data_IF_475753989707
#
_entry.id   IF_475753989707
#
_cell.length_a   1.000
_cell.length_b   1.000
_cell.length_c   1.000
_cell.angle_alpha   90.00
_cell.angle_beta   90.00
_cell.angle_gamma   90.00
#
_symmetry.space_group_name_H-M   'P 1'
#
loop_
_entity.id
_entity.type
_entity.pdbx_description
1 polymer ?
#
# COMPACT_ATOMS: atom_id res chain seq x y z
N UNK A 1 17.76 20.13 11.01
CA UNK A 1 15.89 20.26 10.33
C UNK A 1 16.53 19.14 8.68
N UNK A 2 17.57 19.77 8.07
CA UNK A 2 17.90 18.59 7.10
C UNK A 2 18.51 17.27 7.15
N UNK A 3 18.77 16.75 8.11
CA UNK A 3 19.50 15.29 8.71
C UNK A 3 18.36 14.89 8.97
N UNK A 4 17.17 15.17 9.86
CA UNK A 4 16.07 14.37 9.87
C UNK A 4 14.94 14.19 8.65
N UNK A 5 15.22 14.93 7.69
CA UNK A 5 14.03 14.61 6.70
C UNK A 5 15.26 13.36 5.74
N UNK A 6 16.74 13.57 5.67
CA UNK A 6 17.31 12.57 4.99
C UNK A 6 16.80 11.39 5.69
N UNK A 7 16.88 11.04 6.96
CA UNK A 7 16.44 9.78 7.38
C UNK A 7 15.42 9.47 7.09
N UNK A 8 14.16 10.07 7.08
CA UNK A 8 12.93 10.28 7.23
C UNK A 8 12.19 9.46 5.78
N UNK A 9 13.27 10.19 4.51
CA UNK A 9 13.44 9.80 3.26
C UNK A 9 13.11 8.72 3.07
N UNK A 10 15.19 8.24 3.68
CA UNK A 10 15.86 7.07 3.19
C UNK A 10 14.57 5.61 3.85
N UNK A 11 13.65 6.16 5.03
CA UNK A 11 13.05 5.22 6.00
C UNK A 11 11.95 5.18 4.87
N UNK A 12 11.24 5.73 4.23
CA UNK A 12 10.37 6.10 3.25
C UNK A 12 10.66 5.69 1.76
N UNK A 13 11.87 5.52 1.29
CA UNK A 13 12.59 4.28 0.40
C UNK A 13 12.90 3.28 0.70
N UNK A 14 13.31 2.78 2.02
CA UNK A 14 13.81 1.73 1.93
C UNK A 14 11.96 0.84 2.23
N UNK A 15 11.22 1.61 2.82
CA UNK A 15 9.86 0.53 2.77
C UNK A 15 9.04 0.73 1.92
N UNK A 16 9.08 1.62 1.08
CA UNK A 16 8.57 1.53 -0.26
C UNK A 16 9.60 0.28 -0.95
N UNK A 17 10.51 0.44 -1.49
CA UNK A 17 11.72 -0.73 -1.65
C UNK A 17 11.53 -2.33 -1.27
N UNK A 18 11.39 -2.14 0.09
CA UNK A 18 10.80 -3.41 0.83
C UNK A 18 9.58 -4.05 0.22
N UNK A 19 7.99 -3.29 0.30
CA UNK A 19 7.55 -3.86 -0.46
C UNK A 19 7.20 -3.54 -1.39
N UNK A 20 7.75 -3.48 -2.63
CA UNK A 20 8.35 -3.56 -3.93
C UNK A 20 8.98 -4.96 -4.14
N UNK A 21 9.79 -5.89 -3.26
CA UNK A 21 10.43 -6.12 -3.38
C UNK A 21 9.71 -7.71 -2.88
N UNK A 22 8.93 -7.83 -2.04
CA UNK A 22 7.44 -8.36 -1.24
C UNK A 22 6.81 -8.96 -2.72
N UNK A 23 6.16 -7.74 -3.29
CA UNK A 23 5.67 -7.70 -4.39
C UNK A 23 6.10 -8.62 -5.32
N UNK A 24 7.16 -8.89 -5.62
CA UNK A 24 7.69 -9.25 -7.16
C UNK A 24 7.16 -10.73 -7.16
N UNK A 25 6.89 -11.27 -6.53
CA UNK A 25 6.41 -12.74 -6.60
C UNK A 25 4.83 -13.11 -7.39
N UNK A 26 5.17 -13.97 -8.25
CA UNK A 26 3.94 -14.54 -8.59
C UNK A 26 2.65 -14.58 -7.67
N UNK A 27 1.76 -14.07 -7.53
CA UNK A 27 0.08 -14.60 -7.02
C UNK A 27 -0.20 -15.58 -7.17
N UNK A 28 -0.42 -16.79 -5.91
CA UNK A 28 -1.44 -18.19 -5.82
C UNK A 28 -2.67 -17.89 -5.82
N UNK A 29 -3.15 -18.84 -6.55
CA UNK A 29 -4.64 -18.39 -6.58
C UNK A 29 -5.11 -18.08 -4.73
N UNK A 30 -5.16 -18.61 -3.46
CA UNK A 30 -5.22 -18.52 -2.69
C UNK A 30 -5.35 -17.23 -2.07
N UNK A 31 -4.47 -16.04 -2.85
CA UNK A 31 -3.63 -14.63 -1.58
C UNK A 31 -5.03 -14.18 -2.18
N UNK A 32 -5.95 -14.22 -3.10
CA UNK A 32 -7.53 -13.51 -4.03
C UNK A 32 -8.25 -13.22 -2.95
N UNK A 33 -8.15 -13.95 -1.76
CA UNK A 33 -9.30 -13.77 -0.40
C UNK A 33 -8.58 -13.04 0.52
N UNK A 34 -7.22 -12.64 0.49
CA UNK A 34 -6.17 -11.52 1.58
C UNK A 34 -6.26 -10.34 1.07
N UNK A 35 -6.90 -9.99 -0.13
CA UNK A 35 -6.60 -8.74 -0.77
C UNK A 35 -7.73 -7.98 -1.11
N UNK A 36 -7.58 -6.74 -0.73
CA UNK A 36 -8.58 -5.65 -1.71
C UNK A 36 -8.44 -5.42 -2.46
N UNK A 37 -8.80 -5.02 -3.94
CA UNK A 37 -8.96 -4.86 -4.87
C UNK A 37 -9.73 -3.30 -5.27
N UNK A 38 -8.99 -2.87 -5.58
CA UNK A 38 -9.34 -1.17 -6.06
C UNK A 38 -9.37 -0.79 -7.72
N UNK A 39 -10.90 -1.62 -7.84
CA UNK A 39 -11.70 -1.61 -9.46
C UNK A 39 -12.01 0.25 -9.01
N UNK A 40 -12.20 0.25 -10.83
CA UNK A 40 -12.91 1.49 -11.06
C UNK A 40 -13.95 2.43 -9.70
N UNK A 41 -14.84 0.89 -9.85
CA UNK A 41 -16.09 1.78 -8.93
C UNK A 41 -15.66 1.90 -7.54
N UNK A 42 -15.00 0.68 -7.13
CA UNK A 42 -14.39 1.20 -5.95
C UNK A 42 -13.30 2.25 -5.27
N UNK A 43 -12.78 2.62 -6.32
CA UNK A 43 -11.98 3.70 -6.45
C UNK A 43 -12.70 5.20 -6.27
N UNK A 44 -13.75 5.58 -7.00
CA UNK A 44 -14.82 6.46 -6.52
C UNK A 44 -15.57 6.43 -5.60
N UNK A 45 -16.17 5.50 -5.09
CA UNK A 45 -16.36 5.19 -3.45
C UNK A 45 -15.65 5.73 -2.61
N UNK A 46 -14.14 4.87 -2.78
CA UNK A 46 -12.91 5.57 -1.68
C UNK A 46 -12.82 6.70 -1.82
N UNK A 47 -12.70 7.45 -2.47
CA UNK A 47 -12.23 9.55 -2.85
C UNK A 47 -13.85 9.88 -1.81
N UNK A 48 -15.01 9.45 -2.18
CA UNK A 48 -16.22 10.44 -1.88
C UNK A 48 -16.35 9.67 -0.46
N UNK A 49 -15.90 8.96 0.43
CA UNK A 49 -15.69 8.18 1.77
C UNK A 49 -14.60 8.85 2.30
N UNK A 50 -13.38 8.68 1.98
CA UNK A 50 -12.38 9.84 2.40
C UNK A 50 -12.66 11.37 2.54
N UNK A 51 -13.61 12.24 1.30
CA UNK A 51 -13.42 13.26 1.47
C UNK A 51 -15.14 13.53 2.95
N UNK A 52 -15.94 12.25 2.78
CA UNK A 52 -16.84 12.56 4.12
C UNK A 52 -16.32 12.30 5.20
N UNK A 53 -15.61 11.24 5.51
CA UNK A 53 -14.64 11.03 6.44
C UNK A 53 -13.99 12.85 7.24
N UNK A 54 -13.19 13.02 6.12
CA UNK A 54 -12.10 14.51 6.54
C UNK A 54 -13.36 14.99 6.98
N UNK A 55 -14.35 15.53 6.17
CA UNK A 55 -15.66 16.38 6.60
C UNK A 55 -16.15 16.04 8.11
N UNK A 56 -16.81 14.89 8.26
CA UNK A 56 -17.03 14.25 9.56
C UNK A 56 -16.12 14.06 10.58
N UNK A 57 -14.86 13.81 10.14
CA UNK A 57 -13.64 13.62 11.61
C UNK A 57 -13.70 15.56 11.75
N UNK A 58 -13.71 16.41 10.76
CA UNK A 58 -13.43 17.82 11.09
C UNK A 58 -14.64 18.03 11.69
N UNK A 59 -15.71 18.25 12.04
CA UNK A 59 -17.11 18.15 12.28
C UNK A 59 -16.95 17.43 13.96
N UNK A 60 -17.00 16.27 14.08
CA UNK A 60 -16.26 15.63 14.88
C UNK A 60 -15.54 16.22 16.16
N UNK A 61 -14.61 16.75 15.65
CA UNK A 61 -13.41 17.12 16.65
C UNK A 61 -14.24 18.62 16.71
N UNK A 62 -15.01 19.51 16.21
CA UNK A 62 -15.44 20.75 16.79
C UNK A 62 -16.68 20.63 17.39
N UNK A 63 -17.30 18.83 17.48
CA UNK A 63 -18.48 18.96 18.20
C UNK A 63 -18.09 18.12 19.88
N UNK A 64 -17.02 17.38 19.58
CA UNK A 64 -16.75 16.59 20.89
C UNK A 64 -15.80 16.96 21.41
N UNK A 65 -15.17 16.69 22.74
CA UNK A 65 -14.22 17.29 23.59
C UNK A 65 -12.57 16.87 23.53
N UNK A 66 -12.01 17.55 23.34
CA UNK A 66 -10.31 17.27 23.48
C UNK A 66 -10.06 16.13 24.15
N UNK A 67 -11.04 15.61 25.27
CA UNK A 67 -10.71 14.54 26.23
C UNK A 67 -10.65 13.28 25.55
N UNK A 68 -11.84 13.26 24.22
CA UNK A 68 -11.78 11.68 24.70
C UNK A 68 -11.55 11.11 23.06
N UNK A 69 -11.16 12.01 22.01
CA UNK A 69 -10.80 11.69 20.86
C UNK A 69 -9.03 11.33 20.63
N UNK A 70 -8.23 11.46 21.79
CA UNK A 70 -7.34 10.74 21.70
C UNK A 70 -7.29 9.42 22.47
N UNK A 71 -8.35 8.84 23.07
CA UNK A 71 -8.69 7.40 23.38
C UNK A 71 -9.68 6.55 22.06
N UNK A 72 -10.24 7.45 21.69
CA UNK A 72 -10.61 6.82 20.48
C UNK A 72 -9.60 6.58 19.42
N UNK A 73 -8.59 7.40 19.24
CA UNK A 73 -7.84 7.26 18.31
C UNK A 73 -6.55 5.98 19.05
N UNK A 74 -6.38 6.07 19.77
CA UNK A 74 -5.60 5.05 20.81
C UNK A 74 -6.16 3.44 20.33
N UNK A 75 -7.54 3.52 20.38
CA UNK A 75 -7.92 2.18 20.45
C UNK A 75 -8.03 1.77 18.69
N UNK A 76 -8.22 3.03 17.95
CA UNK A 76 -8.31 2.16 16.54
C UNK A 76 -6.59 2.27 16.08
N UNK A 77 -5.58 2.68 16.60
CA UNK A 77 -4.22 2.05 16.05
C UNK A 77 -3.74 0.90 16.86
N UNK A 78 -4.62 0.53 17.80
CA UNK A 78 -4.13 -0.76 17.84
C UNK A 78 -5.00 -1.67 17.19
N UNK A 79 -6.27 -1.25 16.57
CA UNK A 79 -6.87 -1.82 15.56
C UNK A 79 -6.27 -2.28 14.45
N UNK A 80 -5.87 -0.89 14.27
CA UNK A 80 -5.27 -0.79 12.77
C UNK A 80 -3.53 -1.84 13.24
N UNK A 81 -3.01 -1.89 14.12
CA UNK A 81 -1.76 -2.48 14.51
C UNK A 81 -1.89 -4.26 14.19
N UNK A 82 -3.07 -4.54 14.67
CA UNK A 82 -3.34 -5.68 14.69
C UNK A 82 -4.14 -6.35 13.45
N UNK A 83 -4.69 -5.79 12.71
CA UNK A 83 -5.00 -6.27 11.37
C UNK A 83 -3.85 -6.13 10.36
N UNK A 84 -2.93 -5.00 11.08
CA UNK A 84 -1.68 -5.38 10.17
C UNK A 84 -0.62 -6.17 10.11
N UNK A 85 -0.88 -6.83 11.24
CA UNK A 85 0.25 -7.55 12.06
C UNK A 85 -0.25 -9.12 11.28
N UNK A 86 -1.74 -9.08 11.70
CA UNK A 86 -2.23 -10.39 10.57
C UNK A 86 -2.57 -10.16 9.39
N UNK A 87 -2.43 -9.64 8.61
CA UNK A 87 -2.74 -9.23 6.99
C UNK A 87 -0.64 -9.32 6.32
N UNK A 88 -0.06 -9.11 7.54
CA UNK A 88 1.59 -9.48 7.30
C UNK A 88 1.63 -10.61 7.45
N UNK A 89 1.46 -11.73 8.85
CA UNK A 89 1.93 -12.30 8.84
C UNK A 89 0.90 -14.03 8.13
N UNK A 90 -0.04 -13.19 7.59
CA UNK A 90 -0.83 -14.21 6.86
C UNK A 90 0.20 -14.12 4.68
N UNK A 91 0.71 -12.40 5.04
CA UNK A 91 1.39 -12.75 3.26
C UNK A 91 2.51 -13.12 3.89
N UNK A 92 3.45 -13.52 4.69
CA UNK A 92 4.61 -13.87 4.71
C UNK A 92 4.81 -15.32 4.86
N UNK A 93 3.51 -15.94 5.37
CA UNK A 93 3.47 -17.73 5.94
C UNK A 93 3.33 -18.06 4.53
N UNK A 94 2.25 -17.46 3.67
CA UNK A 94 1.55 -17.80 2.23
C UNK A 94 2.86 -18.21 1.25
N UNK A 95 3.52 -17.05 1.51
CA UNK A 95 5.24 -16.85 1.08
C UNK A 95 6.13 -17.89 1.11
N UNK A 96 6.12 -18.28 2.06
CA UNK A 96 7.91 -18.45 2.84
C UNK A 96 7.69 -20.30 3.20
N UNK A 97 6.14 -20.98 3.24
CA UNK A 97 6.28 -21.92 4.19
C UNK A 97 6.07 -22.56 2.97
N UNK A 98 5.30 -22.92 2.19
CA UNK A 98 4.53 -23.26 1.30
C UNK A 98 3.63 -24.80 2.04
N UNK A 99 3.13 -24.44 3.74
CA UNK A 99 2.38 -25.02 4.28
C UNK A 99 0.72 -24.61 3.48
N UNK A 100 0.32 -26.02 2.82
CA UNK A 100 -1.21 -25.79 2.51
C UNK A 100 -1.72 -26.09 3.88
N UNK A 101 -1.36 -25.33 5.56
CA UNK A 101 -2.67 -25.26 6.34
C UNK A 101 -3.70 -25.30 5.83
N UNK A 102 -4.52 -26.56 5.63
CA UNK A 102 -5.75 -26.20 5.28
C UNK A 102 -6.61 -25.37 6.34
N UNK A 103 -7.31 -24.58 5.56
CA UNK A 103 -7.66 -23.73 6.04
C UNK A 103 -8.99 -24.11 6.81
N UNK A 104 -8.62 -24.87 7.88
CA UNK A 104 -10.15 -24.45 8.83
C UNK A 104 -9.97 -23.93 10.02
N UNK A 105 -11.07 -22.97 9.25
CA UNK A 105 -11.29 -21.73 9.89
C UNK A 105 -11.39 -22.20 11.14
N UNK A 106 -10.66 -21.46 12.57
CA UNK A 106 -11.13 -21.89 13.64
C UNK A 106 -12.34 -21.41 14.17
N UNK A 107 -12.76 -20.07 13.28
CA UNK A 107 -14.04 -19.48 13.96
C UNK A 107 -14.26 -18.33 12.87
N UNK A 108 -15.93 -18.53 12.45
CA UNK A 108 -15.96 -17.75 10.96
C UNK A 108 -17.56 -17.05 11.55
N UNK A 109 -16.90 -15.70 12.22
CA UNK A 109 -17.54 -14.94 12.65
C UNK A 109 -18.56 -14.31 11.10
N UNK A 110 -19.54 -14.68 10.76
CA UNK A 110 -20.22 -13.47 9.40
C UNK A 110 -18.80 -13.35 8.12
N UNK A 111 -19.52 -12.12 7.74
CA UNK A 111 -18.29 -12.00 6.70
C UNK A 111 -17.11 -10.86 6.73
N UNK A 112 -16.73 -10.66 8.37
CA UNK A 112 -16.58 -9.70 8.78
C UNK A 112 -14.84 -10.59 9.26
N UNK A 113 -14.89 -11.51 9.94
CA UNK A 113 -14.00 -12.06 10.64
C UNK A 113 -13.60 -13.49 10.72
N UNK A 114 -12.67 -13.68 9.67
CA UNK A 114 -12.01 -15.49 9.27
C UNK A 114 -10.88 -15.60 10.17
N UNK A 115 -10.50 -16.59 11.81
CA UNK A 115 -9.49 -16.18 12.18
C UNK A 115 -8.92 -17.68 11.78
N UNK A 116 -7.98 -17.92 10.94
CA UNK A 116 -7.07 -18.97 10.89
C UNK A 116 -5.55 -19.20 11.89
N UNK A 117 -5.16 -20.67 12.32
CA UNK A 117 -3.85 -20.98 13.12
C UNK A 117 -2.89 -19.90 13.02
N UNK A 118 -2.76 -19.02 11.74
CA UNK A 118 -1.34 -18.48 11.46
C UNK A 118 -1.41 -17.24 11.89
N UNK A 119 -2.79 -16.76 12.13
CA UNK A 119 -3.18 -15.44 13.17
C UNK A 119 -2.17 -14.85 14.29
N UNK A 120 -2.65 -16.44 14.94
CA UNK A 120 -2.08 -16.06 16.66
C UNK A 120 -0.57 -15.73 16.51
N UNK A 121 0.00 -16.03 15.63
CA UNK A 121 1.23 -15.74 15.37
C UNK A 121 1.60 -14.15 15.38
N UNK A 122 0.59 -13.31 14.60
CA UNK A 122 0.32 -12.02 14.05
C UNK A 122 0.17 -11.29 15.40
N UNK A 123 -0.98 -11.98 15.84
CA UNK A 123 -1.57 -11.36 17.52
C UNK A 123 -0.19 -11.33 18.48
N UNK A 124 0.15 -12.54 18.59
CA UNK A 124 1.45 -12.29 19.50
C UNK A 124 2.41 -11.41 19.33
N UNK A 125 3.08 -11.20 18.51
CA UNK A 125 3.54 -10.25 17.95
C UNK A 125 2.75 -8.75 18.11
N UNK A 126 1.88 -8.57 17.84
CA UNK A 126 1.24 -6.81 17.83
C UNK A 126 1.24 -6.70 19.45
N UNK A 127 0.73 -7.92 20.33
CA UNK A 127 0.47 -7.47 21.69
C UNK A 127 1.54 -6.56 22.47
N UNK A 128 2.76 -6.98 22.81
CA UNK A 128 3.71 -6.50 22.92
C UNK A 128 3.74 -5.19 22.38
N UNK A 129 3.94 -5.00 21.38
CA UNK A 129 3.86 -3.53 20.72
C UNK A 129 3.03 -2.82 21.16
N UNK A 130 1.37 -3.41 21.15
CA UNK A 130 0.29 -2.16 21.23
C UNK A 130 0.63 -1.92 22.91
N UNK A 131 1.19 -2.77 24.00
CA UNK A 131 1.19 -2.69 25.63
C UNK A 131 2.57 -1.59 25.62
N UNK A 132 3.22 -1.76 24.84
CA UNK A 132 4.58 -0.50 24.81
C UNK A 132 3.91 1.05 24.41
N UNK A 133 3.02 0.87 23.33
CA UNK A 133 1.93 2.18 22.81
C UNK A 133 1.36 2.57 24.02
N UNK A 134 0.76 1.89 24.28
CA UNK A 134 -0.68 2.27 25.59
C UNK A 134 0.61 3.04 26.71
N UNK A 135 1.47 2.00 26.88
CA UNK A 135 2.20 2.47 28.46
C UNK A 135 3.62 3.78 28.06
N UNK A 136 3.61 3.89 26.70
CA UNK A 136 4.72 4.80 26.55
C UNK A 136 4.41 5.63 25.23
N UNK A 137 4.62 6.85 25.55
CA UNK A 137 5.23 8.23 24.16
C UNK A 137 6.06 7.64 23.50
N UNK A 138 6.57 7.08 23.48
CA UNK A 138 7.57 6.87 23.02
C UNK A 138 7.78 7.26 21.23
N UNK A 139 8.57 8.14 20.60
CA UNK A 139 8.59 8.73 19.17
C UNK A 139 8.86 6.92 18.53
N UNK A 140 9.68 6.08 18.86
CA UNK A 140 10.63 4.81 18.33
C UNK A 140 9.07 3.67 17.63
N UNK A 141 8.47 3.81 18.80
CA UNK A 141 7.18 2.62 19.24
C UNK A 141 6.24 3.22 18.12
N UNK A 142 6.20 4.65 17.97
CA UNK A 142 4.79 5.07 16.95
C UNK A 142 5.38 5.01 15.62
N UNK A 143 6.97 4.82 15.73
CA UNK A 143 7.09 4.42 13.89
C UNK A 143 7.21 3.18 13.71
N UNK A 144 7.37 2.29 14.46
CA UNK A 144 7.30 0.95 14.00
C UNK A 144 6.14 0.36 13.57
N UNK A 145 5.18 0.89 14.47
CA UNK A 145 3.77 1.15 14.39
C UNK A 145 2.91 1.82 12.98
N UNK A 146 3.42 2.62 12.74
CA UNK A 146 3.30 3.63 11.75
C UNK A 146 4.08 2.74 10.12
N UNK A 147 5.22 2.05 10.60
CA UNK A 147 5.78 1.75 9.55
C UNK A 147 5.40 0.09 9.25
N UNK A 148 4.58 -0.68 9.98
CA UNK A 148 3.84 -1.75 9.81
C UNK A 148 2.25 -1.51 9.00
N UNK A 149 1.93 -0.48 9.55
CA UNK A 149 0.47 -0.55 9.17
C UNK A 149 0.65 0.62 7.53
N UNK A 150 1.91 0.70 7.31
CA UNK A 150 2.28 1.43 5.96
C UNK A 150 2.50 0.13 4.99
N UNK A 151 3.47 -0.56 5.47
CA UNK A 151 3.71 -1.59 4.60
C UNK A 151 2.34 -2.89 4.45
N UNK A 152 1.53 -2.92 5.53
CA UNK A 152 0.17 -3.28 5.58
C UNK A 152 -0.47 -3.48 4.18
N UNK A 153 -0.63 -1.87 4.10
CA UNK A 153 -1.33 -0.94 3.48
C UNK A 153 -0.77 -1.16 2.11
N UNK A 154 0.82 -1.48 1.80
CA UNK A 154 0.79 -1.45 0.65
C UNK A 154 0.86 -2.45 -0.10
N UNK A 155 0.70 -3.84 0.17
CA UNK A 155 0.48 -5.36 0.24
C UNK A 155 -1.20 -5.55 0.54
N UNK A 156 -1.53 -5.40 1.10
CA UNK A 156 -2.82 -5.86 0.90
C UNK A 156 -3.86 -4.88 -0.01
N UNK A 157 -4.18 -3.77 -0.36
CA UNK A 157 -4.25 -3.08 -1.32
C UNK A 157 -4.15 -3.07 -2.60
N UNK A 158 -4.21 -3.67 -3.60
CA UNK A 158 -4.10 -4.02 -5.16
C UNK A 158 -4.78 -3.39 -6.05
N UNK A 159 -4.08 -2.07 -7.02
CA UNK A 159 -4.69 -1.75 -8.22
C UNK A 159 -4.71 -2.90 -9.03
N UNK A 160 -5.67 -2.53 -9.87
CA UNK A 160 -5.72 -3.68 -11.04
C UNK A 160 -5.82 -2.96 -12.34
N UNK A 161 -5.30 -1.87 -12.32
CA UNK A 161 -4.62 -1.21 -13.58
C UNK A 161 -3.72 -0.24 -13.39
N UNK A 162 -2.90 0.13 -14.36
CA UNK A 162 -2.15 1.61 -14.68
C UNK A 162 -2.87 2.40 -14.86
N UNK A 163 -4.29 2.54 -15.52
CA UNK A 163 -4.65 3.97 -15.57
C UNK A 163 -5.66 4.63 -14.74
N UNK A 164 -5.90 3.38 -14.18
CA UNK A 164 -6.85 3.79 -12.79
C UNK A 164 -5.96 4.41 -11.73
N UNK A 165 -4.76 3.87 -11.31
CA UNK A 165 -3.59 4.32 -10.26
C UNK A 165 -3.53 5.49 -10.85
N UNK A 166 -3.05 5.66 -11.71
CA UNK A 166 -2.32 7.24 -12.42
C UNK A 166 -3.65 8.32 -11.96
N UNK A 167 -4.51 7.83 -12.47
CA UNK A 167 -5.75 8.98 -12.26
C UNK A 167 -5.66 9.24 -10.76
N UNK A 168 -5.77 7.79 -9.53
CA UNK A 168 -6.27 8.25 -8.43
C UNK A 168 -5.18 9.05 -7.77
N UNK A 169 -3.24 8.86 -8.48
CA UNK A 169 -2.59 9.83 -7.97
C UNK A 169 -2.69 11.31 -8.26
N UNK A 170 -3.66 11.51 -9.51
CA UNK A 170 -3.76 12.61 -9.97
C UNK A 170 -4.65 13.21 -9.25
N UNK A 171 -5.84 12.54 -8.99
CA UNK A 171 -6.79 13.21 -7.75
C UNK A 171 -6.23 13.55 -6.36
N UNK A 172 -4.99 12.55 -5.66
CA UNK A 172 -4.34 13.13 -4.81
C UNK A 172 -3.46 14.33 -4.47
N UNK A 173 -3.09 14.34 -5.65
CA UNK A 173 -2.07 15.66 -6.54
C UNK A 173 -2.95 16.63 -6.07
N UNK A 174 -4.57 16.75 -6.91
CA UNK A 174 -5.51 17.64 -6.94
C UNK A 174 -5.74 18.03 -5.38
N UNK A 175 -6.36 17.15 -4.56
CA UNK A 175 -6.15 16.87 -3.42
C UNK A 175 -5.13 17.69 -2.33
N UNK A 176 -4.52 17.39 -2.28
CA UNK A 176 -3.43 17.91 -1.56
C UNK A 176 -2.90 19.40 -1.68
N UNK A 177 -3.21 19.93 -3.05
CA UNK A 177 -3.21 21.48 -3.27
C UNK A 177 -4.38 22.17 -2.71
N UNK A 178 -5.29 21.70 -3.33
CA UNK A 178 -6.53 22.26 -2.54
C UNK A 178 -6.85 22.34 -0.86
N UNK A 179 -6.24 21.25 -0.10
CA UNK A 179 -6.33 21.53 0.97
C UNK A 179 -5.73 21.92 2.01
N UNK A 180 -4.31 21.99 1.13
CA UNK A 180 -2.96 22.99 1.69
C UNK A 180 -3.17 24.40 1.38
N UNK A 181 -3.45 24.47 0.38
CA UNK A 181 -3.40 25.95 0.33
C UNK A 181 -4.95 26.61 0.16
N UNK A 182 -6.18 26.20 -0.02
CA UNK A 182 -7.23 27.21 -0.08
C UNK A 182 -8.29 26.72 1.19
N UNK A 183 -7.80 25.85 1.80
CA UNK A 183 -8.44 25.62 3.12
C UNK A 183 -8.25 25.48 4.47
N UNK A 184 -8.28 26.00 5.61
CA UNK A 184 -7.85 25.92 6.78
C UNK A 184 -8.21 24.71 7.65
N UNK A 185 -8.59 23.63 7.19
CA UNK A 185 -9.03 22.52 7.87
C UNK A 185 -7.82 21.69 8.01
N UNK A 186 -6.54 21.52 7.39
CA UNK A 186 -5.46 21.39 7.64
C UNK A 186 -5.47 21.87 8.95
N UNK A 187 -5.14 22.96 8.63
CA UNK A 187 -4.13 23.54 9.71
C UNK A 187 -4.84 23.83 11.23
N UNK A 188 -5.83 23.32 11.11
CA UNK A 188 -7.01 22.92 12.49
C UNK A 188 -6.75 21.87 13.46
N UNK A 189 -7.18 20.47 11.89
CA UNK A 189 -6.98 19.39 12.35
C UNK A 189 -5.40 19.11 12.71
N UNK A 190 -4.74 19.47 12.07
CA UNK A 190 -3.04 19.06 12.30
C UNK A 190 -2.99 19.57 13.54
N UNK A 191 -3.12 20.56 14.57
CA UNK A 191 -2.71 20.92 15.79
C UNK A 191 -3.51 20.79 16.63
N UNK A 192 -4.67 19.98 16.62
CA UNK A 192 -5.79 19.59 17.81
C UNK A 192 -5.48 17.98 17.85
N UNK A 193 -4.38 17.44 17.28
CA UNK A 193 -4.33 15.97 17.75
C UNK A 193 -2.96 15.34 17.73
N UNK A 194 -2.08 14.62 18.13
CA UNK A 194 -0.98 13.96 18.53
C UNK A 194 -1.21 12.51 17.84
N UNK A 195 -1.55 12.90 16.79
CA UNK A 195 -1.74 11.24 16.45
C UNK A 195 -0.54 10.18 15.59
N UNK A 196 -0.12 9.05 16.19
CA UNK A 196 1.03 8.23 15.06
C UNK A 196 0.29 8.27 13.58
N UNK A 197 -0.13 9.10 13.17
CA UNK A 197 -0.32 9.30 11.57
C UNK A 197 0.63 9.88 10.96
N UNK A 198 1.97 9.60 11.01
CA UNK A 198 3.46 10.26 11.04
C UNK A 198 4.28 9.86 11.42
N UNK A 199 5.80 9.26 10.47
CA UNK A 199 7.23 9.24 11.41
C UNK A 199 7.69 10.42 11.26
N UNK A 200 8.45 9.81 12.70
CA UNK A 200 8.94 11.43 13.46
C UNK A 200 10.68 11.20 13.02
N UNK A 201 10.79 11.63 13.12
CA UNK A 201 12.41 11.65 13.60
C UNK A 201 13.55 13.13 14.06
N UNK A 202 14.18 12.91 15.26
CA UNK A 202 14.73 14.16 16.02
C UNK A 202 15.90 14.70 15.04
N UNK A 203 15.49 16.12 15.45
CA UNK A 203 16.09 17.78 14.05
C UNK A 203 17.80 17.54 14.30
N UNK A 204 18.30 16.94 15.57
CA UNK A 204 19.54 17.04 15.76
C UNK A 204 20.03 15.80 16.74
N UNK A 205 21.26 15.44 16.31
CA UNK A 205 21.79 13.85 16.84
C UNK A 205 21.83 14.30 18.24
N UNK A 206 22.09 15.45 18.88
CA UNK A 206 22.52 16.05 20.23
C UNK A 206 20.90 15.88 20.89
N UNK A 207 19.64 15.64 20.63
CA UNK A 207 18.50 15.29 21.04
C UNK A 207 18.33 13.98 20.97
N UNK A 208 19.11 13.18 20.60
CA UNK A 208 18.64 11.30 19.99
C UNK A 208 18.76 10.76 21.23
N UNK A 209 17.71 10.79 21.91
CA UNK A 209 17.46 9.83 22.91
C UNK A 209 16.02 8.65 22.64
N UNK A 210 16.84 7.34 23.03
CA UNK A 210 16.19 6.42 22.70
C UNK A 210 14.57 5.90 23.23
N UNK A 211 14.96 6.94 24.75
CA UNK A 211 13.69 6.80 25.40
C UNK A 211 13.15 8.35 25.57
N UNK A 212 12.95 9.46 24.77
CA UNK A 212 12.50 10.17 24.97
C UNK A 212 10.64 10.49 24.11
N UNK A 213 10.62 10.71 24.80
CA UNK A 213 8.95 11.05 24.36
C UNK A 213 8.43 11.82 23.18
N UNK A 214 7.87 11.72 22.51
CA UNK A 214 7.75 12.73 20.73
C UNK A 214 6.88 13.95 20.98
N UNK A 215 6.38 13.92 22.12
CA UNK A 215 5.38 15.49 22.44
C UNK A 215 6.01 16.44 22.10
N UNK A 216 7.13 17.12 21.95
CA UNK A 216 7.91 18.22 21.44
C UNK A 216 8.39 18.16 19.81
N UNK A 217 6.97 19.21 19.55
CA UNK A 217 6.93 19.86 17.81
C UNK A 217 8.26 20.39 17.48
N UNK A 218 8.87 20.69 18.58
CA UNK A 218 9.77 21.91 17.73
C UNK A 218 10.81 20.91 17.01
N UNK A 219 11.40 19.71 17.97
CA UNK A 219 12.46 18.51 18.13
C UNK A 219 12.39 17.88 17.13
N UNK A 220 11.36 17.56 16.65
CA UNK A 220 11.29 16.46 15.32
C UNK A 220 10.66 16.72 14.07
N UNK A 221 10.90 15.81 12.85
CA UNK A 221 10.77 16.27 11.74
C UNK A 221 9.52 15.22 10.89
N UNK A 222 8.64 15.71 10.77
CA UNK A 222 7.82 14.43 10.27
C UNK A 222 7.59 14.41 8.52
N UNK A 223 6.80 12.94 8.46
CA UNK A 223 6.57 12.43 6.88
C UNK A 223 5.32 12.16 7.27
N UNK A 224 4.15 12.07 5.96
CA UNK A 224 2.88 12.00 6.38
C UNK A 224 3.19 10.04 5.99
N UNK A 225 2.48 9.40 6.59
CA UNK A 225 2.48 8.25 6.21
C UNK A 225 1.55 8.03 4.55
N UNK A 226 0.57 9.03 4.10
CA UNK A 226 0.14 8.85 2.63
C UNK A 226 1.04 9.53 2.23
N UNK A 227 1.75 9.60 2.33
CA UNK A 227 3.10 10.76 0.92
C UNK A 227 3.82 8.96 1.03
N UNK A 228 3.83 8.51 1.60
CA UNK A 228 4.96 7.04 1.51
C UNK A 228 3.94 5.56 0.98
N UNK A 229 2.55 5.71 1.06
CA UNK A 229 1.78 4.60 0.80
C UNK A 229 1.04 5.04 -0.19
N UNK A 230 0.50 6.03 -0.87
CA UNK A 230 -0.24 6.10 -2.04
C UNK A 230 0.94 6.03 -3.14
N UNK A 231 2.21 6.28 -3.44
CA UNK A 231 3.45 6.40 -4.42
C UNK A 231 3.62 5.18 -4.34
N UNK A 232 3.86 4.25 -2.81
CA UNK A 232 4.13 2.86 -2.72
C UNK A 232 3.20 1.85 -3.47
N UNK A 233 1.55 2.00 -3.70
CA UNK A 233 0.67 1.16 -4.41
C UNK A 233 0.76 1.39 -5.82
N UNK A 234 1.45 2.87 -6.33
CA UNK A 234 1.70 2.54 -7.67
C UNK A 234 3.15 2.01 -7.94
N UNK A 235 4.08 2.12 -7.36
CA UNK A 235 5.14 1.53 -7.13
C UNK A 235 5.00 -0.43 -7.43
N UNK A 236 4.45 -0.65 -6.32
CA UNK A 236 4.00 -1.78 -6.24
C UNK A 236 3.44 -2.41 -7.43
N UNK A 237 2.37 -1.87 -7.94
CA UNK A 237 2.21 -2.41 -9.16
C UNK A 237 2.73 -2.55 -10.33
N UNK A 238 3.75 -1.53 -10.48
CA UNK A 238 4.24 -1.24 -11.27
C UNK A 238 5.54 -2.72 -11.45
N UNK A 239 5.99 -2.85 -10.22
CA UNK A 239 6.39 -4.33 -10.11
C UNK A 239 6.14 -5.24 -10.86
N UNK A 240 5.05 -5.55 -10.10
CA UNK A 240 3.95 -6.74 -10.64
C UNK A 240 3.56 -6.70 -12.40
N UNK A 241 3.45 -5.33 -12.73
CA UNK A 241 3.88 -5.69 -14.25
C UNK A 241 4.78 -6.25 -14.83
N UNK A 242 5.97 -5.46 -14.26
CA UNK A 242 7.08 -6.08 -14.64
C UNK A 242 7.34 -7.14 -14.79
N UNK A 243 6.97 -8.21 -13.98
CA UNK A 243 7.43 -9.53 -13.42
C UNK A 243 6.32 -10.25 -14.33
N UNK A 244 5.24 -10.21 -14.39
CA UNK A 244 4.16 -10.50 -15.29
C UNK A 244 4.61 -10.40 -16.96
N UNK A 245 4.88 -9.25 -17.11
CA UNK A 245 5.40 -9.09 -18.84
C UNK A 245 6.62 -9.96 -19.10
N UNK A 246 7.64 -10.09 -17.56
CA UNK A 246 8.80 -10.48 -18.12
C UNK A 246 8.68 -12.32 -18.51
N UNK A 247 7.53 -12.50 -17.82
CA UNK A 247 7.19 -14.11 -17.97
C UNK A 247 6.81 -14.12 -19.19
N UNK A 248 5.84 -13.32 -19.67
CA UNK A 248 5.00 -13.35 -21.19
C UNK A 248 6.38 -13.11 -22.62
N UNK A 249 6.70 -14.24 -23.35
CA UNK A 249 7.84 -14.51 -24.00
C UNK A 249 7.12 -13.30 -25.40
N UNK A 250 6.17 -13.13 -25.65
CA UNK A 250 5.41 -12.33 -27.03
C UNK A 250 5.08 -11.14 -26.86
N UNK A 251 5.09 -10.42 -25.44
CA UNK A 251 4.64 -9.32 -25.02
C UNK A 251 5.27 -8.00 -25.28
N UNK A 252 6.48 -7.94 -24.92
CA UNK A 252 7.51 -6.72 -25.02
C UNK A 252 8.35 -6.74 -26.01
N UNK A 253 9.01 -5.69 -26.61
CA UNK A 253 10.15 -5.87 -27.20
C UNK A 253 11.59 -5.42 -26.37
N UNK A 254 11.11 -5.19 -25.83
CA UNK A 254 11.86 -4.55 -24.86
C UNK A 254 11.61 -4.78 -23.33
N UNK A 255 13.31 -5.21 -21.95
CA UNK A 255 12.71 -5.18 -21.01
C UNK A 255 11.76 -3.86 -20.23
N UNK A 256 10.39 -3.99 -19.69
CA UNK A 256 9.64 -3.14 -18.58
C UNK A 256 10.68 -3.32 -17.18
N UNK A 257 11.38 -2.30 -17.21
CA UNK A 257 12.23 -1.87 -15.85
C UNK A 257 11.88 -0.08 -16.11
N UNK A 258 10.87 -0.28 -15.48
CA UNK A 258 10.35 1.16 -15.09
C UNK A 258 10.06 1.62 -13.22
N UNK A 259 9.83 0.34 -12.19
CA UNK A 259 9.41 0.58 -11.13
C UNK A 259 10.68 1.07 -10.59
N UNK A 260 11.87 0.57 -10.57
CA UNK A 260 12.70 0.93 -10.07
C UNK A 260 13.41 2.49 -10.01
N UNK A 261 12.89 2.79 -11.79
CA UNK A 261 13.19 4.32 -11.98
C UNK A 261 12.39 5.27 -11.06
N UNK A 262 11.07 4.55 -11.40
CA UNK A 262 9.84 5.41 -10.13
C UNK A 262 10.08 5.14 -8.63
N UNK A 263 10.86 4.74 -8.24
CA UNK A 263 11.44 4.39 -7.23
C UNK A 263 12.52 5.78 -6.66
N UNK A 264 13.32 5.52 -7.62
CA UNK A 264 14.70 6.72 -8.08
C UNK A 264 13.83 8.06 -8.12
N UNK A 265 13.12 8.17 -9.08
CA UNK A 265 12.12 9.76 -9.07
C UNK A 265 11.52 10.20 -7.81
N UNK A 266 10.88 9.12 -6.79
CA UNK A 266 10.36 9.19 -5.70
C UNK A 266 11.26 10.23 -4.42
N UNK A 267 12.61 9.46 -4.80
CA UNK A 267 13.87 9.93 -3.88
C UNK A 267 13.84 11.16 -4.11
N UNK A 268 13.87 11.42 -5.47
CA UNK A 268 14.83 12.67 -5.79
C UNK A 268 13.29 13.55 -5.64
N UNK A 269 12.54 13.26 -5.89
CA UNK A 269 11.12 14.30 -5.37
C UNK A 269 10.76 14.71 -3.93
N UNK A 270 11.41 13.86 -2.94
CA UNK A 270 11.32 14.29 -1.77
C UNK A 270 12.92 15.38 -1.35
N UNK A 271 13.74 14.78 -2.07
CA UNK A 271 14.69 15.90 -2.00
C UNK A 271 14.54 17.36 -2.20
N UNK A 272 13.27 17.63 -3.77
CA UNK A 272 13.04 18.16 -3.79
C UNK A 272 11.98 19.52 -3.32
N UNK A 273 11.23 18.51 -2.37
CA UNK A 273 10.06 18.67 -1.32
C UNK A 273 10.91 19.50 -0.40
N UNK A 274 12.10 18.88 0.17
CA UNK A 274 12.71 19.86 0.97
C UNK A 274 13.37 20.49 1.32
N UNK A 275 13.99 21.05 -0.14
CA UNK A 275 14.83 21.94 -0.83
C UNK A 275 13.49 23.08 -0.42
N UNK A 276 12.58 22.87 -1.45
CA UNK A 276 11.62 23.80 -1.54
C UNK A 276 10.79 24.70 -0.06
N UNK A 277 10.62 23.45 1.04
CA UNK A 277 10.65 24.00 2.24
C UNK A 277 11.51 24.45 2.80
N UNK A 278 13.58 24.34 2.34
CA UNK A 278 13.94 25.37 2.98
C UNK A 278 14.06 26.85 2.82
N UNK A 279 13.69 26.76 1.10
CA UNK A 279 13.80 27.98 0.46
C UNK A 279 12.38 28.92 1.32
N UNK A 280 11.19 28.26 1.01
CA UNK A 280 10.02 29.02 0.75
C UNK A 280 9.69 29.90 2.66
N UNK A 281 9.97 29.10 3.30
CA UNK A 281 9.83 28.49 4.78
C UNK A 281 8.28 28.38 5.02
N UNK A 282 7.71 28.24 4.39
CA UNK A 282 5.88 27.71 4.35
C UNK A 282 5.78 26.17 3.77
N UNK A 283 4.50 25.85 4.82
CA UNK A 283 4.60 24.37 4.59
C UNK A 283 4.27 23.97 2.91
N UNK A 284 4.61 23.00 2.54
CA UNK A 284 4.91 22.98 1.25
C UNK A 284 3.74 20.99 0.98
N UNK A 285 2.83 20.78 0.40
CA UNK A 285 2.27 19.47 -0.29
C UNK A 285 3.55 19.17 -0.65
N UNK A 286 3.72 17.63 -0.09
CA UNK A 286 4.51 16.71 -0.91
C UNK A 286 4.21 16.03 -1.72
N UNK A 287 2.84 15.32 -2.15
CA UNK A 287 2.45 14.81 -3.15
C UNK A 287 2.65 15.75 -4.59
N UNK A 288 2.79 17.04 -4.66
CA UNK A 288 2.88 18.37 -5.13
C UNK A 288 4.15 18.11 -6.17
N UNK A 289 5.08 16.78 -5.29
CA UNK A 289 6.54 17.23 -6.22
C UNK A 289 6.60 15.33 -6.66
N UNK A 290 6.69 14.64 -5.42
CA UNK A 290 6.13 13.35 -5.60
C UNK A 290 5.50 12.70 -7.12
N UNK A 291 3.96 12.72 -7.29
CA UNK A 291 3.04 12.48 -8.16
C UNK A 291 3.91 12.95 -9.63
N UNK A 292 3.88 13.64 -10.15
CA UNK A 292 4.17 14.26 -11.28
C UNK A 292 5.99 13.84 -11.37
N UNK A 293 6.66 13.59 -10.79
CA UNK A 293 8.39 12.85 -10.85
C UNK A 293 7.99 11.59 -11.09
N UNK A 294 7.21 10.81 -10.35
CA UNK A 294 6.76 9.37 -10.58
C UNK A 294 5.87 9.49 -11.73
N UNK A 295 5.20 9.96 -12.32
CA UNK A 295 4.10 9.79 -13.41
C UNK A 295 5.51 10.34 -14.92
N UNK A 296 5.72 11.49 -14.54
CA UNK A 296 6.22 11.35 -15.92
C UNK A 296 7.87 10.24 -15.86
N UNK A 297 8.23 9.84 -15.15
CA UNK A 297 9.68 9.10 -14.98
C UNK A 297 8.58 7.54 -15.69
N UNK A 298 7.64 7.30 -15.70
CA UNK A 298 7.00 6.27 -16.04
C UNK A 298 6.61 6.23 -17.56
N UNK A 299 5.38 7.30 -17.20
CA UNK A 299 4.94 7.87 -18.70
C UNK A 299 6.36 8.05 -20.17
N UNK A 300 7.05 8.71 -19.46
CA UNK A 300 7.98 9.05 -19.87
C UNK A 300 9.39 8.00 -19.98
N UNK A 301 9.63 7.12 -19.44
CA UNK A 301 10.00 5.68 -19.59
C UNK A 301 9.23 4.89 -20.94
N UNK A 302 7.68 4.47 -20.86
CA UNK A 302 6.79 4.11 -21.59
C UNK A 302 6.84 4.57 -22.98
N UNK A 303 6.99 5.82 -23.01
CA UNK A 303 6.87 6.76 -24.74
C UNK A 303 8.27 6.21 -25.71
N UNK A 304 9.16 7.15 -24.34
CA UNK A 304 10.77 6.33 -25.19
C UNK A 304 11.08 5.32 -25.37
N UNK A 305 10.98 3.88 -24.43
CA UNK A 305 11.18 2.96 -24.75
C UNK A 305 10.52 1.64 -25.39
N UNK A 306 9.25 2.09 -25.39
CA UNK A 306 8.46 1.16 -26.34
C UNK A 306 7.70 1.36 -27.56
N UNK A 307 7.39 0.60 -28.48
CA UNK A 307 7.19 0.41 -29.59
C UNK A 307 5.16 0.85 -29.06
N UNK A 308 4.76 1.45 -30.22
CA UNK A 308 3.24 1.51 -30.36
C UNK A 308 2.60 0.28 -30.01
N UNK A 309 2.72 -1.04 -30.26
CA UNK A 309 2.45 -2.65 -30.03
C UNK A 309 2.89 -2.70 -28.05
N UNK A 310 3.87 -2.45 -28.20
CA UNK A 310 4.02 -2.89 -26.47
C UNK A 310 3.72 -1.74 -25.78
N UNK A 311 3.18 -0.30 -26.07
CA UNK A 311 1.98 0.56 -25.14
C UNK A 311 0.86 0.30 -25.24
N UNK A 312 0.30 -0.49 -26.57
CA UNK A 312 -1.17 -1.07 -26.03
C UNK A 312 -1.38 -1.95 -25.39
N UNK A 313 -0.21 -3.30 -25.13
CA UNK A 313 0.13 -4.43 -24.33
C UNK A 313 0.34 -3.93 -22.79
N UNK A 314 0.87 -2.87 -22.48
CA UNK A 314 0.99 -2.17 -21.17
C UNK A 314 -0.08 -1.46 -20.86
N UNK A 315 -1.29 -0.87 -21.39
CA UNK A 315 -2.17 0.25 -20.91
C UNK A 315 -3.48 -0.65 -20.91
N UNK A 316 -3.22 -2.19 -22.06
CA UNK A 316 -4.48 -2.96 -21.65
C UNK A 316 -3.67 -3.69 -20.30
N UNK A 317 -2.92 -4.00 -19.65
CA UNK A 317 -2.31 -4.78 -18.48
C UNK A 317 -3.78 -4.61 -17.42
N UNK A 318 -4.18 -5.83 -16.82
CA UNK A 318 -5.28 -5.58 -15.85
C UNK A 318 -5.08 -6.94 -15.23
N UNK A 319 -4.70 -6.93 -14.39
CA UNK A 319 -4.28 -7.65 -13.29
C UNK A 319 -5.54 -8.59 -12.52
N UNK A 320 -6.61 -8.00 -12.97
CA UNK A 320 -7.86 -8.95 -12.79
C UNK A 320 -8.33 -9.91 -13.60
N UNK A 321 -7.67 -9.65 -15.15
CA UNK A 321 -7.80 -10.42 -16.10
C UNK A 321 -6.91 -11.49 -16.21
N UNK A 322 -5.78 -11.67 -15.82
CA UNK A 322 -4.98 -12.93 -15.43
C UNK A 322 -5.01 -13.86 -14.16
N UNK A 323 -5.68 -13.32 -13.28
CA UNK A 323 -6.35 -14.51 -12.18
C UNK A 323 -7.52 -15.38 -12.79
N UNK A 324 -7.51 -15.72 -13.98
CA UNK A 324 -8.69 -16.70 -14.33
C UNK A 324 -7.89 -17.70 -15.57
N UNK A 325 -6.61 -18.09 -14.94
CA UNK A 325 -6.44 -19.24 -15.65
C UNK A 325 -6.26 -20.10 -13.90
N UNK A 326 -7.55 -20.83 -13.98
CA UNK A 326 -7.17 -22.31 -12.98
C UNK A 326 -6.45 -22.75 -13.93
N UNK A 327 -5.49 -23.72 -12.84
CA UNK A 327 -4.88 -24.93 -13.05
C UNK A 327 -5.27 -25.73 -13.92
N UNK A 328 -4.49 -25.63 -15.46
CA UNK A 328 -5.11 -26.53 -16.24
C UNK A 328 -4.25 -28.02 -15.74
N UNK A 329 -4.93 -29.19 -14.90
CA UNK A 329 -4.67 -30.34 -14.34
C UNK A 329 -3.97 -31.03 -15.40
N UNK A 330 -3.12 -31.50 -15.39
CA UNK A 330 -2.60 -31.92 -17.08
C UNK A 330 -3.23 -32.65 -17.38
N UNK A 331 -3.97 -32.98 -18.67
CA UNK A 331 -5.09 -34.08 -19.47
C UNK A 331 -3.99 -35.16 -19.46
N UNK A 332 -4.25 -36.21 -18.19
CA UNK A 332 -4.03 -37.29 -18.76
C UNK A 332 -4.59 -37.70 -20.03
N UNK A 333 -3.27 -38.44 -20.91
CA UNK A 333 -3.58 -39.06 -21.87
C UNK A 333 -4.34 -40.54 -22.05
N UNK A 334 -5.42 -40.46 -22.60
CA UNK A 334 -5.96 -41.74 -23.32
C UNK A 334 -6.70 -42.37 -22.47
N UNK A 335 -8.31 -42.69 -22.87
CA UNK A 335 -8.56 -43.73 -23.31
C UNK A 335 -10.02 -43.30 -24.06
N UNK A 336 -9.74 -43.95 -25.18
CA UNK A 336 -11.08 -43.64 -26.13
C UNK A 336 -12.44 -44.68 -25.79
N UNK A 337 -13.29 -43.84 -25.47
CA UNK A 337 -14.81 -45.03 -25.38
C UNK A 337 -15.55 -44.24 -26.96
N UNK A 338 -15.89 -45.57 -27.46
CA UNK A 338 -16.48 -45.64 -29.03
C UNK A 338 -18.08 -44.86 -28.70
N UNK A 339 -18.46 -44.42 -30.10
CA UNK A 339 -19.77 -43.96 -30.42
C UNK A 339 -20.82 -45.28 -30.09
N UNK A 340 -21.66 -45.54 -29.03
CA UNK A 340 -23.02 -46.41 -29.62
C UNK A 340 -23.63 -46.72 -31.09
N UNK A 341 -23.34 -47.88 -31.47
CA UNK A 341 -24.02 -48.10 -32.63
C UNK A 341 -25.21 -49.03 -32.12
N UNK A 342 -26.50 -48.69 -32.61
CA UNK A 342 -27.75 -49.61 -33.16
C UNK A 342 -27.78 -51.07 -34.02
N UNK A 343 -28.60 -51.69 -33.33
CA UNK A 343 -29.22 -52.64 -34.58
C UNK A 343 -28.09 -53.84 -35.06
N UNK A 344 -28.38 -55.14 -34.49
CA UNK A 344 -28.51 -56.36 -35.26
C UNK A 344 -29.58 -56.41 -36.22
N UNK A 345 -29.13 -56.73 -37.09
CA UNK A 345 -30.38 -57.95 -37.78
C UNK A 345 -29.05 -58.89 -38.95
N UNK A 346 -28.79 -60.02 -38.68
CA UNK A 346 -28.84 -61.03 -39.62
C UNK A 346 -30.23 -61.31 -40.26
N UNK A 347 -30.33 -61.71 -41.52
CA UNK A 347 -30.88 -62.44 -42.49
C UNK A 347 -30.63 -61.74 -43.91
N UNK A 348 -30.09 -63.22 -45.35
CA UNK A 348 -29.87 -64.40 -45.16
C UNK A 348 -28.50 -64.60 -46.07
#
# INVERSE_FOLDING_TARGET
MIFGFIFLGLIGISLIGLAMHLSRRPIRCCDDALHERLTSTGMSRMFILTTLMLLGLYLLIKVWSIRILPLCMRLYFTYALTDASLGLTRFLMYRNLSIDMELQPLFKVRRLLTVYKADFIGILIAIPIDLCYWSTDNWLISNILAAVVALHLMLYIRFTSLGYSSILLMAFFVYDVFFVFYTPVMTTVATSINIPIKLVWPRSLTNFTLLGSAQEKDRYSFLGLGDIVIPGLYLTLLVRMEETLKIAPESLSRPFCVARRGLFAYGLALVTTVSSLLFMKVAQPALLYIVPAILSTVYGSIWIKHTTADRKAIFKYDEDRLSIRPFRQGTSSGSDSAPNRPAESHQE
#
